data_IF_147858869575
#
_entry.id   IF_147858869575
#
_cell.length_a   1.000
_cell.length_b   1.000
_cell.length_c   1.000
_cell.angle_alpha   90.00
_cell.angle_beta   90.00
_cell.angle_gamma   90.00
#
_symmetry.space_group_name_H-M   'P 1'
#
loop_
_entity.id
_entity.type
_entity.pdbx_description
1 polymer ?
#
# COMPACT_ATOMS: atom_id res chain seq x y z
N UNK A 1 15.18 -19.49 -16.70
CA UNK A 1 13.81 -20.03 -17.24
C UNK A 1 12.81 -18.80 -17.71
N UNK A 2 12.16 -18.89 -18.73
CA UNK A 2 11.08 -17.94 -18.99
C UNK A 2 9.71 -17.94 -18.02
N UNK A 3 10.04 -16.24 -18.16
CA UNK A 3 9.31 -16.35 -16.69
C UNK A 3 8.20 -14.86 -17.15
N UNK A 4 6.54 -15.27 -17.22
CA UNK A 4 5.81 -14.12 -17.39
C UNK A 4 5.57 -13.77 -16.43
N UNK A 5 4.99 -12.50 -16.54
CA UNK A 5 4.62 -11.14 -15.39
C UNK A 5 3.65 -10.47 -15.69
N UNK A 6 2.47 -10.49 -15.70
CA UNK A 6 1.33 -10.05 -15.61
C UNK A 6 1.34 -8.33 -14.95
N UNK A 7 1.77 -7.31 -15.59
CA UNK A 7 1.60 -6.42 -14.98
C UNK A 7 0.93 -5.12 -15.63
N UNK A 8 -0.92 -5.45 -15.75
CA UNK A 8 -1.36 -4.91 -16.66
C UNK A 8 -1.65 -3.15 -16.87
N UNK A 9 -1.55 -2.66 -15.33
CA UNK A 9 -1.67 -1.19 -14.88
C UNK A 9 -0.05 -0.06 -14.43
N UNK A 10 0.70 -0.93 -15.08
CA UNK A 10 2.03 -0.28 -14.60
C UNK A 10 2.38 0.92 -15.56
N UNK A 11 1.82 1.00 -16.74
CA UNK A 11 1.72 2.18 -17.59
C UNK A 11 0.84 3.22 -17.07
N UNK A 12 -0.09 3.50 -16.16
CA UNK A 12 -0.95 4.16 -15.93
C UNK A 12 -0.35 5.16 -15.21
N UNK A 13 -1.21 6.89 -15.77
CA UNK A 13 -0.27 7.83 -15.03
C UNK A 13 -0.62 8.14 -13.77
N UNK A 14 -1.76 7.38 -13.19
CA UNK A 14 -2.20 7.58 -11.99
C UNK A 14 -2.26 5.60 -11.15
N UNK A 15 -0.98 5.35 -10.75
CA UNK A 15 -1.11 4.05 -9.66
C UNK A 15 -1.61 4.15 -8.56
N UNK A 16 -1.76 2.79 -8.42
CA UNK A 16 -2.02 2.36 -7.10
C UNK A 16 -1.88 1.53 -6.36
N UNK A 17 -1.61 1.07 -5.37
CA UNK A 17 -0.68 0.57 -4.05
C UNK A 17 -0.11 -0.93 -5.00
N UNK A 18 -1.43 -1.50 -5.71
CA UNK A 18 -0.73 -2.93 -6.23
C UNK A 18 -0.30 -2.65 -7.72
N UNK A 19 -0.25 -1.70 -8.30
CA UNK A 19 0.82 -1.35 -9.41
C UNK A 19 2.05 -0.90 -9.23
N UNK A 20 2.38 -0.24 -7.73
CA UNK A 20 3.82 -0.08 -7.44
C UNK A 20 4.07 -1.25 -6.89
N UNK A 21 3.31 -2.27 -6.09
CA UNK A 21 3.79 -3.26 -5.55
C UNK A 21 4.56 -4.30 -7.26
N UNK A 22 4.04 -4.46 -8.45
CA UNK A 22 4.32 -4.94 -9.33
C UNK A 22 5.37 -4.25 -10.21
N UNK A 23 5.22 -2.96 -10.03
CA UNK A 23 6.67 -2.28 -10.75
C UNK A 23 7.82 -2.17 -10.26
N UNK A 24 7.88 -2.19 -8.57
CA UNK A 24 9.07 -1.92 -8.15
C UNK A 24 9.57 -3.51 -7.64
N UNK A 25 8.93 -4.87 -7.58
CA UNK A 25 9.26 -6.10 -7.73
C UNK A 25 9.55 -6.02 -9.18
N UNK A 26 9.42 -5.90 -10.22
CA UNK A 26 10.11 -5.72 -11.54
C UNK A 26 11.31 -5.40 -11.55
N UNK A 27 10.97 -3.99 -11.01
CA UNK A 27 12.54 -3.20 -11.07
C UNK A 27 13.70 -3.73 -10.46
N UNK A 28 13.27 -4.42 -9.50
CA UNK A 28 14.56 -5.43 -8.87
C UNK A 28 15.06 -6.55 -9.21
N UNK A 29 14.08 -7.16 -9.73
CA UNK A 29 14.39 -8.61 -10.36
C UNK A 29 15.03 -8.04 -11.65
N UNK A 30 14.87 -7.30 -12.63
CA UNK A 30 15.88 -6.81 -13.42
C UNK A 30 17.01 -6.40 -13.55
N UNK A 31 16.95 -5.81 -11.98
CA UNK A 31 18.47 -5.62 -11.72
C UNK A 31 19.44 -6.72 -10.77
N UNK A 32 18.84 -7.34 -10.41
CA UNK A 32 19.69 -8.69 -9.30
C UNK A 32 19.63 -9.85 -10.04
N UNK A 33 18.71 -10.29 -11.07
CA UNK A 33 18.96 -11.41 -11.97
C UNK A 33 19.11 -11.04 -13.77
N UNK A 34 20.13 -12.00 -13.96
CA UNK A 34 20.10 -12.10 -15.16
C UNK A 34 20.55 -13.13 -16.27
N UNK A 35 19.78 -14.23 -15.26
CA UNK A 35 19.81 -15.97 -15.16
C UNK A 35 18.42 -15.93 -16.37
N UNK A 36 17.32 -15.50 -15.77
CA UNK A 36 15.83 -15.96 -16.34
C UNK A 36 15.56 -14.82 -17.12
N UNK A 37 14.83 -14.70 -18.17
CA UNK A 37 14.42 -14.21 -19.12
C UNK A 37 13.05 -13.74 -18.72
N UNK A 38 12.45 -12.66 -18.53
CA UNK A 38 11.14 -12.03 -18.33
C UNK A 38 10.45 -11.78 -19.19
N UNK A 39 9.32 -11.54 -19.37
CA UNK A 39 7.81 -11.22 -20.51
C UNK A 39 7.01 -10.37 -19.56
N UNK A 40 7.51 -9.20 -19.48
CA UNK A 40 5.98 -8.20 -18.70
C UNK A 40 5.21 -7.87 -19.83
N UNK A 41 3.90 -8.23 -19.32
CA UNK A 41 2.62 -8.32 -20.38
C UNK A 41 1.62 -7.10 -19.40
N UNK A 42 1.49 -6.02 -20.33
CA UNK A 42 1.27 -4.39 -20.02
C UNK A 42 -0.13 -4.41 -20.78
N UNK A 43 -0.77 -3.11 -20.39
CA UNK A 43 -2.02 -2.44 -21.01
C UNK A 43 -1.37 -1.54 -21.75
N UNK A 44 -1.39 -0.71 -22.71
CA UNK A 44 -0.43 0.50 -23.48
C UNK A 44 -1.11 1.60 -22.60
N UNK A 45 -0.48 2.46 -22.06
CA UNK A 45 -0.24 3.82 -21.33
C UNK A 45 0.46 4.73 -21.45
N UNK A 46 0.23 5.72 -20.87
CA UNK A 46 1.21 7.06 -20.95
C UNK A 46 2.60 7.22 -20.27
N UNK A 47 2.34 6.40 -19.10
CA UNK A 47 3.71 6.01 -18.54
C UNK A 47 4.59 5.00 -18.46
N UNK A 48 5.56 5.46 -19.47
CA UNK A 48 6.38 4.17 -19.71
C UNK A 48 7.55 4.55 -18.55
N UNK A 49 6.83 3.60 -17.79
CA UNK A 49 8.03 4.02 -16.09
C UNK A 49 8.74 2.25 -16.08
N UNK A 50 9.34 1.72 -17.30
CA UNK A 50 9.89 0.65 -17.70
C UNK A 50 10.51 0.22 -18.67
N UNK A 51 11.85 0.15 -18.44
CA UNK A 51 12.55 0.07 -19.92
C UNK A 51 13.14 -1.74 -20.16
N UNK A 52 12.66 -1.73 -21.23
CA UNK A 52 13.68 -3.07 -21.66
C UNK A 52 14.74 -3.28 -21.46
N UNK A 53 15.45 -4.50 -21.02
CA UNK A 53 16.76 -4.93 -20.76
C UNK A 53 17.38 -6.20 -22.02
N UNK A 54 18.77 -6.99 -21.76
CA UNK A 54 18.72 -7.85 -22.47
C UNK A 54 18.24 -8.92 -22.16
N UNK A 55 17.29 -9.14 -20.81
CA UNK A 55 16.50 -10.39 -20.11
C UNK A 55 15.17 -9.69 -19.91
N UNK A 56 15.07 -8.77 -20.11
CA UNK A 56 13.29 -8.36 -20.19
C UNK A 56 12.97 -7.68 -20.86
N UNK A 57 11.44 -8.17 -21.45
CA UNK A 57 10.91 -7.86 -22.38
C UNK A 57 9.34 -7.36 -22.49
N UNK A 58 9.23 -6.04 -22.83
CA UNK A 58 7.90 -6.05 -22.57
C UNK A 58 6.75 -6.22 -23.85
N UNK A 59 5.53 -6.42 -23.15
CA UNK A 59 4.85 -6.83 -24.45
C UNK A 59 3.38 -6.11 -24.14
N UNK A 60 3.08 -5.09 -24.61
CA UNK A 60 2.15 -4.51 -25.01
C UNK A 60 0.66 -5.21 -25.18
N UNK A 61 -0.40 -4.95 -24.80
CA UNK A 61 -1.19 -5.98 -25.08
C UNK A 61 -2.85 -4.82 -25.06
N UNK A 62 -3.24 -4.61 -25.91
CA UNK A 62 -4.26 -3.80 -26.56
C UNK A 62 -6.00 -4.70 -25.89
N UNK A 63 -6.75 -4.04 -24.94
CA UNK A 63 -7.93 -4.80 -25.35
C UNK A 63 -9.00 -3.76 -24.49
N UNK A 64 -10.06 -3.91 -24.86
CA UNK A 64 -11.05 -3.07 -24.65
C UNK A 64 -11.40 -3.18 -23.18
N UNK A 65 -11.41 -4.29 -22.16
CA UNK A 65 -12.23 -4.03 -21.21
C UNK A 65 -11.23 -5.35 -20.39
N UNK A 66 -10.99 -5.29 -19.18
CA UNK A 66 -9.88 -5.90 -18.23
C UNK A 66 -10.77 -7.25 -18.10
N UNK A 67 -11.61 -8.00 -18.20
CA UNK A 67 -11.76 -9.43 -18.34
C UNK A 67 -11.72 -9.80 -19.58
N UNK A 68 -11.64 -9.13 -20.57
CA UNK A 68 -11.35 -10.06 -21.93
C UNK A 68 -9.87 -9.72 -22.21
N UNK A 69 -9.18 -9.01 -21.51
CA UNK A 69 -7.78 -8.87 -21.41
C UNK A 69 -7.32 -9.80 -20.64
N UNK A 70 -7.51 -9.95 -19.08
CA UNK A 70 -6.95 -11.28 -18.33
C UNK A 70 -7.43 -12.56 -18.93
N UNK A 71 -8.49 -12.71 -19.92
CA UNK A 71 -9.51 -14.33 -19.36
C UNK A 71 -9.36 -14.73 -20.64
N UNK A 72 -8.68 -13.65 -22.01
CA UNK A 72 -8.81 -14.50 -23.68
C UNK A 72 -7.21 -13.64 -23.92
N UNK A 73 -6.69 -12.11 -24.15
CA UNK A 73 -5.53 -11.74 -24.35
C UNK A 73 -4.83 -12.00 -24.27
N UNK A 74 -4.23 -12.18 -22.89
CA UNK A 74 -3.19 -12.77 -21.78
C UNK A 74 -3.07 -13.91 -21.60
N UNK A 75 -4.15 -15.47 -22.20
CA UNK A 75 -3.91 -16.71 -21.87
C UNK A 75 -3.02 -17.05 -23.70
N UNK A 76 -3.39 -16.11 -24.70
CA UNK A 76 -3.56 -16.18 -26.09
C UNK A 76 -1.83 -15.65 -26.15
N UNK A 77 -1.34 -14.13 -25.92
CA UNK A 77 0.03 -13.93 -25.26
C UNK A 77 0.94 -15.06 -24.47
N UNK A 78 0.21 -15.58 -23.41
CA UNK A 78 1.58 -16.81 -22.75
C UNK A 78 1.75 -17.94 -23.77
N UNK A 79 0.17 -18.30 -24.39
CA UNK A 79 0.54 -19.52 -25.31
C UNK A 79 1.42 -19.30 -26.28
N UNK A 80 1.77 -18.19 -26.81
CA UNK A 80 2.79 -17.65 -27.92
C UNK A 80 4.32 -17.27 -27.28
N UNK A 81 4.27 -16.80 -26.40
CA UNK A 81 5.38 -16.71 -25.42
C UNK A 81 5.88 -18.37 -24.67
N UNK A 82 5.20 -19.19 -24.51
CA UNK A 82 5.56 -20.41 -23.81
C UNK A 82 6.62 -20.65 -22.87
N UNK A 83 6.35 -19.54 -21.66
CA UNK A 83 7.13 -19.00 -20.47
C UNK A 83 6.58 -20.74 -20.23
N UNK A 84 8.05 -20.77 -18.59
CA UNK A 84 7.70 -21.88 -17.68
C UNK A 84 6.77 -21.54 -16.53
N UNK A 85 6.54 -20.26 -16.52
CA UNK A 85 5.31 -19.83 -15.64
C UNK A 85 4.78 -18.77 -16.25
N UNK A 86 3.79 -18.27 -15.22
CA UNK A 86 2.57 -16.95 -15.46
C UNK A 86 2.82 -16.53 -14.13
N UNK A 87 3.18 -15.23 -13.61
CA UNK A 87 2.86 -14.55 -12.19
C UNK A 87 2.11 -13.62 -12.57
N UNK A 88 0.93 -13.71 -12.09
CA UNK A 88 -0.15 -12.30 -12.08
C UNK A 88 -0.25 -11.72 -10.44
N UNK A 89 -0.07 -10.45 -11.06
CA UNK A 89 0.39 -9.89 -9.79
C UNK A 89 -0.53 -8.73 -9.28
N UNK A 90 -2.00 -8.74 -9.40
CA UNK A 90 -3.35 -8.42 -9.66
C UNK A 90 -4.34 -8.82 -8.64
N UNK A 91 -3.99 -9.72 -7.93
CA UNK A 91 -5.57 -10.73 -7.36
C UNK A 91 -6.29 -11.43 -8.04
N UNK A 92 -5.90 -11.59 -9.70
CA UNK A 92 -6.96 -12.23 -10.47
C UNK A 92 -5.90 -13.06 -11.19
N UNK A 93 -6.08 -14.08 -12.38
CA UNK A 93 -5.42 -14.31 -12.92
C UNK A 93 -6.72 -15.21 -13.85
N UNK A 94 -6.05 -15.50 -15.07
CA UNK A 94 -6.87 -16.51 -15.92
C UNK A 94 -7.51 -17.61 -15.61
N UNK A 95 -8.75 -18.19 -15.82
CA UNK A 95 -9.33 -19.32 -15.47
C UNK A 95 -8.89 -20.45 -15.95
N UNK A 96 -8.47 -19.64 -17.47
CA UNK A 96 -7.90 -21.23 -18.42
C UNK A 96 -5.75 -20.62 -18.23
N UNK A 97 -5.54 -21.12 -17.29
CA UNK A 97 -4.05 -20.60 -17.90
C UNK A 97 -3.36 -21.72 -18.74
N UNK A 98 -2.46 -21.44 -19.37
CA UNK A 98 -1.60 -22.67 -19.81
C UNK A 98 -0.44 -22.73 -19.69
N UNK A 99 0.10 -22.36 -18.73
CA UNK A 99 1.07 -22.67 -17.99
C UNK A 99 1.09 -22.96 -16.85
N UNK A 100 2.17 -23.41 -15.52
CA UNK A 100 1.83 -23.00 -14.35
C UNK A 100 2.37 -21.85 -13.78
N UNK A 101 0.62 -21.56 -12.92
CA UNK A 101 0.93 -20.38 -12.27
C UNK A 101 0.43 -20.06 -11.25
N UNK A 102 1.20 -18.23 -10.82
CA UNK A 102 1.80 -18.35 -9.55
C UNK A 102 0.31 -16.60 -9.43
N UNK A 103 0.19 -16.36 -8.05
CA UNK A 103 -1.02 -15.75 -8.38
C UNK A 103 -0.53 -14.74 -6.59
N UNK A 104 -0.07 -13.07 -6.95
CA UNK A 104 -0.26 -12.41 -5.76
C UNK A 104 -1.59 -12.28 -5.63
N UNK A 105 -1.87 -12.50 -4.41
CA UNK A 105 -3.31 -12.38 -3.63
C UNK A 105 -2.89 -10.99 -2.54
N UNK A 106 -3.35 -10.11 -2.86
CA UNK A 106 -3.18 -8.82 -1.41
C UNK A 106 -4.20 -8.69 -0.53
N UNK A 107 -4.92 -8.95 -0.80
CA UNK A 107 -6.87 -9.81 0.18
C UNK A 107 -7.49 -9.94 0.02
N UNK A 108 -8.18 -10.63 0.51
CA UNK A 108 -9.63 -10.89 0.39
C UNK A 108 -10.59 -10.13 0.92
N UNK A 109 -10.48 -8.69 1.16
CA UNK A 109 -11.61 -8.10 0.89
C UNK A 109 -13.05 -8.03 0.11
N UNK A 110 -12.79 -8.73 -0.92
CA UNK A 110 -14.21 -9.23 -1.69
C UNK A 110 -15.04 -10.09 -1.46
N UNK A 111 -14.39 -10.80 -0.47
CA UNK A 111 -14.88 -12.03 -0.17
C UNK A 111 -15.80 -12.15 1.37
N UNK A 112 -15.63 -10.72 1.74
CA UNK A 112 -16.62 -9.68 3.29
C UNK A 112 -18.16 -9.25 2.76
N UNK A 113 -18.57 -9.50 3.54
CA UNK A 113 -20.25 -8.64 3.58
C UNK A 113 -19.56 -7.40 3.24
N UNK A 114 -20.85 -6.62 2.45
CA UNK A 114 -20.50 -4.96 1.83
C UNK A 114 -21.01 -4.16 2.82
N UNK A 115 -20.31 -3.29 3.16
CA UNK A 115 -20.17 -1.99 3.95
C UNK A 115 -20.97 -1.40 3.60
N UNK A 116 -22.38 -0.49 3.58
CA UNK A 116 -22.88 0.51 2.75
C UNK A 116 -22.46 1.44 2.85
N UNK A 117 -22.36 2.12 1.41
CA UNK A 117 -21.77 3.41 0.61
C UNK A 117 -22.08 3.56 -0.93
N UNK A 118 -22.30 4.74 -1.31
CA UNK A 118 -22.20 4.99 -2.37
C UNK A 118 -21.01 4.47 -3.54
N UNK A 119 -20.95 3.33 -4.25
CA UNK A 119 -19.77 2.94 -5.01
C UNK A 119 -20.27 2.96 -6.13
N UNK A 120 -19.33 3.18 -7.33
CA UNK A 120 -19.35 3.33 -8.78
C UNK A 120 -19.66 2.53 -9.06
N UNK A 121 -20.87 1.42 -10.15
CA UNK A 121 -21.18 0.97 -10.68
C UNK A 121 -19.67 -0.19 -11.32
N UNK A 122 -18.36 0.86 -12.02
CA UNK A 122 -17.46 -0.14 -12.11
C UNK A 122 -16.63 -0.76 -10.64
N UNK A 123 -16.98 -0.17 -9.53
CA UNK A 123 -16.02 -0.64 -8.60
C UNK A 123 -16.82 -2.34 -8.51
N UNK A 124 -18.00 -1.73 -8.24
CA UNK A 124 -19.28 -2.99 -7.72
C UNK A 124 -19.05 -4.22 -9.16
N UNK A 125 -18.57 -3.99 -10.75
CA UNK A 125 -18.13 -5.34 -11.18
C UNK A 125 -16.91 -5.90 -10.79
N UNK A 126 -16.04 -5.32 -10.34
CA UNK A 126 -14.77 -5.54 -10.04
C UNK A 126 -15.01 -6.46 -8.74
N UNK A 127 -15.23 -6.26 -7.76
CA UNK A 127 -16.39 -6.78 -6.86
C UNK A 127 -16.90 -7.68 -6.92
N UNK A 128 -17.49 -8.09 -8.00
CA UNK A 128 -18.22 -9.20 -8.74
C UNK A 128 -17.43 -10.27 -9.37
N UNK A 129 -16.35 -9.65 -10.37
CA UNK A 129 -15.58 -10.50 -10.76
C UNK A 129 -14.20 -11.26 -9.88
N UNK A 130 -13.78 -10.79 -9.05
CA UNK A 130 -12.65 -11.28 -8.03
C UNK A 130 -13.98 -12.58 -7.66
N UNK A 131 -15.20 -12.17 -7.03
CA UNK A 131 -16.00 -13.27 -6.69
C UNK A 131 -16.33 -14.62 -7.54
N UNK A 132 -15.93 -14.46 -8.56
CA UNK A 132 -16.31 -15.17 -9.32
C UNK A 132 -14.99 -15.55 -9.94
N UNK A 133 -14.09 -14.87 -10.19
CA UNK A 133 -12.61 -15.77 -10.86
C UNK A 133 -11.66 -16.61 -9.85
N UNK A 134 -11.60 -15.46 -8.41
CA UNK A 134 -10.42 -16.31 -7.64
C UNK A 134 -11.13 -17.31 -7.08
N UNK A 135 -11.60 -17.79 -7.14
CA UNK A 135 -12.16 -19.21 -6.20
C UNK A 135 -11.76 -20.39 -7.17
N UNK A 136 -12.07 -19.80 -8.60
CA UNK A 136 -11.99 -20.87 -9.74
C UNK A 136 -10.51 -21.32 -10.13
N UNK A 137 -9.37 -19.87 -10.03
CA UNK A 137 -8.09 -20.31 -10.26
C UNK A 137 -7.22 -20.84 -9.33
N UNK A 138 -7.88 -20.49 -7.70
CA UNK A 138 -7.04 -20.86 -6.40
C UNK A 138 -6.51 -22.59 -6.69
N UNK A 139 -6.75 -23.52 -7.40
CA UNK A 139 -7.21 -25.09 -7.46
C UNK A 139 -5.43 -25.43 -8.80
N UNK A 140 -5.70 -24.30 -9.79
CA UNK A 140 -4.62 -23.83 -11.11
C UNK A 140 -3.38 -23.56 -9.76
N UNK A 141 -3.20 -22.39 -9.48
CA UNK A 141 -2.08 -21.71 -8.77
C UNK A 141 -1.00 -22.86 -8.53
N UNK A 142 0.03 -22.61 -8.52
CA UNK A 142 1.17 -23.52 -7.71
C UNK A 142 1.76 -23.06 -6.94
N UNK A 143 1.60 -21.65 -6.91
CA UNK A 143 1.77 -20.91 -5.09
C UNK A 143 0.90 -19.55 -5.65
N UNK A 144 0.54 -19.35 -3.89
CA UNK A 144 -0.26 -17.76 -4.28
C UNK A 144 0.90 -16.88 -2.81
N UNK A 145 0.90 -15.74 -3.85
CA UNK A 145 1.61 -15.03 -2.72
C UNK A 145 0.77 -13.96 -2.05
N UNK A 146 1.10 -13.53 -0.49
CA UNK A 146 0.49 -12.55 -0.12
C UNK A 146 1.18 -11.29 0.31
N UNK A 147 1.22 -10.52 0.69
CA UNK A 147 2.38 -9.39 1.57
C UNK A 147 2.59 -9.17 3.16
N UNK A 148 1.74 -10.10 4.00
CA UNK A 148 2.08 -9.91 5.22
C UNK A 148 1.89 -11.44 5.74
N UNK A 149 1.93 -12.23 6.60
CA UNK A 149 1.58 -12.89 7.36
C UNK A 149 -0.03 -13.16 8.02
N UNK A 150 0.06 -11.73 8.35
CA UNK A 150 -1.69 -11.75 8.84
C UNK A 150 -2.21 -12.16 7.15
N UNK A 151 -2.33 -11.65 6.01
CA UNK A 151 -2.87 -11.73 4.92
C UNK A 151 -3.29 -13.26 4.71
N UNK A 152 -1.63 -13.99 4.81
CA UNK A 152 -1.24 -15.38 4.92
C UNK A 152 -2.32 -16.14 5.06
N UNK A 153 -2.25 -15.81 6.78
CA UNK A 153 -3.37 -16.73 7.87
C UNK A 153 -4.98 -16.45 7.74
N UNK A 154 -5.21 -15.34 7.02
CA UNK A 154 -6.25 -14.86 6.96
C UNK A 154 -6.85 -15.40 5.55
N UNK A 155 -6.30 -15.44 4.50
CA UNK A 155 -6.21 -16.26 3.46
C UNK A 155 -6.59 -17.61 3.24
N UNK A 156 -5.33 -18.31 3.84
CA UNK A 156 -5.82 -19.39 4.34
C UNK A 156 -6.67 -20.08 4.90
N UNK A 157 -7.37 -19.67 5.89
CA UNK A 157 -8.32 -19.79 6.40
C UNK A 157 -9.51 -19.48 6.07
N UNK A 158 -9.77 -18.62 5.52
CA UNK A 158 -11.11 -18.31 4.67
C UNK A 158 -11.39 -19.20 3.15
N UNK A 159 -9.97 -19.61 2.44
CA UNK A 159 -10.01 -20.24 1.12
C UNK A 159 -10.17 -21.74 1.78
N UNK A 160 -9.88 -22.31 2.70
CA UNK A 160 -8.97 -23.46 3.03
C UNK A 160 -7.64 -23.81 2.22
N UNK A 161 -6.82 -23.05 2.19
CA UNK A 161 -5.77 -23.81 1.56
C UNK A 161 -4.40 -24.54 2.50
N UNK A 162 -4.07 -25.37 1.79
CA UNK A 162 -3.09 -25.96 2.59
C UNK A 162 -1.59 -24.84 2.53
N UNK A 163 -1.19 -25.12 3.84
CA UNK A 163 -0.17 -24.25 4.25
C UNK A 163 1.12 -24.21 3.30
N UNK A 164 1.48 -24.86 2.72
CA UNK A 164 2.66 -25.39 1.30
C UNK A 164 2.06 -24.10 0.18
N UNK A 165 0.86 -23.91 0.11
CA UNK A 165 0.22 -23.29 -0.94
C UNK A 165 0.36 -21.38 -1.06
N UNK A 166 0.19 -20.85 0.37
CA UNK A 166 0.57 -20.25 0.60
C UNK A 166 1.53 -19.84 1.05
N UNK A 167 2.40 -18.59 0.59
CA UNK A 167 3.84 -17.49 1.32
C UNK A 167 3.42 -16.41 1.01
N UNK A 168 3.74 -15.80 2.19
CA UNK A 168 3.97 -14.20 2.63
C UNK A 168 5.27 -13.66 2.06
N UNK A 169 5.34 -12.71 1.29
CA UNK A 169 6.59 -11.99 0.51
C UNK A 169 6.07 -10.63 1.21
N UNK A 170 7.01 -9.89 1.64
CA UNK A 170 6.82 -8.86 2.14
C UNK A 170 6.95 -7.63 1.13
N UNK A 171 6.33 -6.58 1.00
CA UNK A 171 6.53 -5.28 0.02
C UNK A 171 8.12 -4.50 0.77
N UNK A 172 8.71 -4.04 -0.16
CA UNK A 172 9.29 -2.60 0.52
C UNK A 172 8.99 -1.39 0.61
N UNK A 173 10.17 -0.19 0.15
CA UNK A 173 9.50 0.97 0.04
C UNK A 173 10.68 1.22 -0.65
N UNK A 174 10.57 2.62 -1.21
CA UNK A 174 11.24 3.54 -2.28
C UNK A 174 12.60 4.23 -1.46
N UNK A 175 13.09 4.21 -1.83
CA UNK A 175 14.69 4.71 -1.21
C UNK A 175 14.90 6.04 -1.69
N UNK A 176 13.99 6.59 -2.18
CA UNK A 176 14.29 8.25 -1.74
C UNK A 176 13.22 8.68 -0.50
N UNK A 177 12.45 7.54 0.18
CA UNK A 177 12.20 8.06 1.56
C UNK A 177 13.43 7.75 2.47
N UNK A 178 14.03 8.96 2.80
CA UNK A 178 14.83 8.60 3.95
C UNK A 178 14.89 9.70 4.86
N UNK A 179 16.11 10.02 5.98
CA UNK A 179 16.38 11.34 6.56
C UNK A 179 16.80 12.51 5.55
N UNK A 180 16.01 13.67 5.60
CA UNK A 180 16.23 14.62 4.64
C UNK A 180 16.89 16.08 5.56
N UNK A 181 17.60 16.84 5.43
CA UNK A 181 18.11 18.12 5.97
C UNK A 181 17.31 18.92 5.91
N UNK A 182 16.88 19.07 4.50
CA UNK A 182 16.40 20.29 4.03
C UNK A 182 14.77 20.03 3.30
N UNK A 183 14.01 20.46 3.93
CA UNK A 183 12.09 20.09 3.72
C UNK A 183 11.57 21.34 3.51
N UNK A 184 12.00 22.49 4.34
CA UNK A 184 10.86 23.53 4.03
C UNK A 184 10.66 23.96 2.71
N UNK A 185 11.26 23.91 1.87
CA UNK A 185 11.02 24.77 0.21
C UNK A 185 10.11 23.43 -0.49
N UNK A 186 9.88 22.61 -0.17
CA UNK A 186 8.45 21.52 -0.75
C UNK A 186 7.79 21.64 0.60
N UNK A 187 7.84 21.32 2.27
CA UNK A 187 6.56 21.45 2.81
C UNK A 187 5.95 22.76 2.63
N UNK A 188 6.40 23.70 2.74
CA UNK A 188 5.78 24.86 2.50
C UNK A 188 4.91 25.35 1.71
N UNK A 189 4.45 24.43 0.60
CA UNK A 189 3.61 24.65 -0.72
C UNK A 189 2.39 24.03 -0.24
N UNK A 190 3.01 23.05 0.91
CA UNK A 190 1.33 22.42 1.60
C UNK A 190 1.09 22.63 2.80
N UNK A 191 1.72 23.26 3.82
CA UNK A 191 1.53 23.62 4.86
C UNK A 191 2.43 25.06 5.26
N UNK A 192 2.49 25.99 6.13
CA UNK A 192 2.84 27.11 6.58
C UNK A 192 3.74 26.79 7.68
N UNK A 193 3.41 25.77 8.78
CA UNK A 193 4.27 25.30 9.85
C UNK A 193 5.24 24.54 9.47
N UNK A 194 6.54 23.95 10.43
CA UNK A 194 7.44 23.58 10.29
C UNK A 194 7.51 22.40 11.28
N UNK A 195 6.67 22.28 12.08
CA UNK A 195 6.43 21.15 13.40
C UNK A 195 4.74 20.57 13.43
N UNK A 196 4.32 19.93 12.18
CA UNK A 196 3.31 19.46 12.10
C UNK A 196 2.80 17.95 12.42
N UNK A 197 1.52 17.87 12.28
CA UNK A 197 1.04 16.49 12.53
C UNK A 197 0.73 16.19 11.08
N UNK A 198 1.42 15.14 10.10
CA UNK A 198 0.40 14.49 9.14
C UNK A 198 0.12 13.44 9.19
N UNK A 199 -1.35 13.32 8.38
CA UNK A 199 -2.34 12.40 8.00
C UNK A 199 -2.47 12.02 6.28
N UNK A 200 -2.67 10.29 5.82
CA UNK A 200 -2.97 10.22 4.65
C UNK A 200 -4.58 10.12 5.07
N UNK A 201 -5.09 10.94 4.72
CA UNK A 201 -6.83 10.77 4.40
C UNK A 201 -6.83 10.42 3.16
N UNK A 202 -8.34 9.62 3.41
CA UNK A 202 -9.17 9.34 1.81
C UNK A 202 -10.69 8.99 2.10
N UNK A 203 -11.34 8.94 1.09
CA UNK A 203 -12.67 8.65 1.60
C UNK A 203 -13.37 7.11 1.74
N UNK A 204 -12.13 6.15 1.55
CA UNK A 204 -12.72 4.43 2.44
C UNK A 204 -12.65 4.74 3.51
N UNK A 205 -14.38 4.16 3.94
CA UNK A 205 -14.19 4.19 5.18
C UNK A 205 -12.82 3.09 6.46
N UNK A 206 -11.92 2.46 5.50
CA UNK A 206 -11.32 1.90 6.26
C UNK A 206 -10.11 2.76 6.99
N UNK A 207 -9.98 3.66 6.17
CA UNK A 207 -9.11 5.10 6.49
C UNK A 207 -9.58 5.94 8.08
N UNK A 208 -10.31 5.46 8.29
CA UNK A 208 -10.98 5.77 9.84
C UNK A 208 -10.91 7.55 9.81
N UNK A 209 -11.05 8.05 9.04
CA UNK A 209 -10.80 9.90 8.78
C UNK A 209 -11.80 10.31 10.25
N UNK A 210 -12.70 10.22 10.09
CA UNK A 210 -13.53 10.67 11.40
C UNK A 210 -13.09 10.68 12.49
N UNK A 211 -12.88 9.55 12.60
CA UNK A 211 -12.16 9.56 14.05
C UNK A 211 -11.06 10.04 14.24
N UNK A 212 -10.23 10.11 13.73
CA UNK A 212 -8.70 10.32 13.94
C UNK A 212 -8.45 11.73 13.82
N UNK A 213 -9.77 12.86 13.12
CA UNK A 213 -9.41 13.91 13.28
C UNK A 213 -10.73 14.17 14.82
N UNK A 214 -11.42 13.55 15.21
CA UNK A 214 -11.96 13.78 16.60
C UNK A 214 -10.48 13.80 17.40
N UNK A 215 -9.97 12.68 17.25
CA UNK A 215 -8.63 12.15 17.96
C UNK A 215 -7.95 13.56 17.97
N UNK A 216 -7.43 14.21 16.80
CA UNK A 216 -7.10 15.66 17.06
C UNK A 216 -7.70 16.44 17.52
N UNK A 217 -8.80 16.81 17.61
CA UNK A 217 -9.64 17.64 18.20
C UNK A 217 -9.16 17.59 20.13
N UNK A 218 -9.14 16.85 20.32
CA UNK A 218 -9.06 15.73 21.79
C UNK A 218 -7.64 16.34 22.52
N UNK A 219 -6.88 16.24 20.81
CA UNK A 219 -5.19 16.74 21.65
C UNK A 219 -5.00 18.13 21.14
N UNK A 220 -5.87 18.63 20.49
CA UNK A 220 -6.10 20.32 20.51
C UNK A 220 -6.29 20.99 21.78
N UNK A 221 -7.58 20.35 22.55
CA UNK A 221 -7.82 21.06 23.64
C UNK A 221 -6.95 20.42 25.00
N UNK A 222 -5.67 20.03 24.66
CA UNK A 222 -5.03 19.55 26.02
C UNK A 222 -3.68 19.72 25.51
N UNK A 223 -2.88 19.74 24.23
CA UNK A 223 -1.95 20.47 23.96
C UNK A 223 -1.31 22.06 23.88
N UNK A 224 -0.93 22.27 24.98
CA UNK A 224 -0.20 23.77 24.84
C UNK A 224 0.74 24.20 23.44
N UNK A 225 1.16 23.30 22.30
CA UNK A 225 1.76 23.24 21.36
C UNK A 225 0.64 23.37 19.94
N UNK A 226 -0.08 22.87 20.30
CA UNK A 226 -1.09 22.73 19.34
C UNK A 226 -0.96 22.84 17.90
N UNK A 227 0.05 22.18 17.27
CA UNK A 227 0.73 21.04 16.22
C UNK A 227 -0.27 21.26 14.89
N UNK A 228 -0.52 21.93 13.94
CA UNK A 228 -1.65 21.94 13.20
C UNK A 228 -1.28 20.77 12.48
N UNK A 229 -2.50 19.89 11.56
CA UNK A 229 -2.72 18.84 10.87
C UNK A 229 -2.63 19.19 9.95
N UNK A 230 -1.77 18.26 8.78
CA UNK A 230 -1.83 18.56 7.06
C UNK A 230 -2.42 16.98 7.07
N UNK A 231 -3.99 17.49 6.28
CA UNK A 231 -4.38 16.05 5.61
C UNK A 231 -4.14 15.96 4.18
N UNK A 232 -3.44 15.16 3.52
CA UNK A 232 -3.65 14.43 2.24
C UNK A 232 -4.54 13.19 1.59
N UNK A 233 -5.24 13.62 0.52
CA UNK A 233 -5.85 12.92 -0.59
C UNK A 233 -7.75 13.17 0.03
N UNK A 234 -7.82 14.21 0.65
CA UNK A 234 -9.26 14.26 1.14
C UNK A 234 -9.47 15.49 0.71
N UNK A 235 -11.00 15.81 -0.26
CA UNK A 235 -11.45 16.91 -0.65
C UNK A 235 -12.39 17.65 0.32
N UNK A 236 -11.72 19.05 0.10
CA UNK A 236 -12.19 20.08 1.17
C UNK A 236 -14.02 19.44 1.82
N UNK A 237 -15.01 19.54 0.50
CA UNK A 237 -16.31 19.18 0.74
C UNK A 237 -16.59 17.88 1.69
N UNK A 238 -16.15 16.87 1.38
CA UNK A 238 -16.14 15.78 2.57
C UNK A 238 -15.56 16.09 3.63
N UNK A 239 -14.03 16.52 3.98
CA UNK A 239 -13.60 17.39 5.42
C UNK A 239 -14.49 17.73 5.87
N UNK A 240 -15.06 18.91 5.22
CA UNK A 240 -16.17 20.03 5.89
C UNK A 240 -17.29 19.49 6.20
N UNK A 241 -17.75 18.46 5.37
CA UNK A 241 -19.30 17.39 6.04
C UNK A 241 -18.90 16.39 7.24
N UNK A 242 -17.79 16.21 7.02
CA UNK A 242 -17.01 14.99 8.63
C UNK A 242 -16.83 15.81 9.34
N UNK A 243 -16.50 17.68 9.60
CA UNK A 243 -16.26 18.38 10.61
C UNK A 243 -17.40 18.48 11.53
N UNK A 244 -18.32 18.95 10.52
CA UNK A 244 -20.11 18.81 11.31
C UNK A 244 -20.79 17.87 11.62
N UNK A 245 -21.00 16.87 10.78
CA UNK A 245 -21.25 15.99 11.48
C UNK A 245 -20.70 15.18 12.82
N UNK A 246 -19.15 15.42 13.04
CA UNK A 246 -18.61 15.06 14.22
C UNK A 246 -18.55 16.27 15.57
N UNK A 247 -19.19 17.27 14.95
CA UNK A 247 -18.91 18.45 16.09
C UNK A 247 -17.79 19.15 16.15
N UNK A 248 -16.74 18.89 15.25
CA UNK A 248 -15.41 19.10 15.62
C UNK A 248 -15.25 20.50 14.81
N UNK A 249 -15.81 21.58 14.59
CA UNK A 249 -15.36 22.47 13.60
C UNK A 249 -14.25 23.62 13.88
N UNK A 250 -14.00 23.26 15.58
CA UNK A 250 -12.63 23.77 16.16
C UNK A 250 -11.40 23.83 15.80
N UNK A 251 -11.53 22.47 14.92
CA UNK A 251 -10.19 22.36 14.04
C UNK A 251 -10.00 23.01 12.55
N UNK A 252 -10.84 23.66 11.95
CA UNK A 252 -10.54 24.90 11.12
C UNK A 252 -9.19 25.41 11.09
N UNK A 253 -8.87 26.09 12.11
CA UNK A 253 -8.02 27.04 12.04
C UNK A 253 -6.48 26.53 12.09
N UNK A 254 -6.29 25.07 12.43
CA UNK A 254 -5.48 24.56 12.63
C UNK A 254 -5.01 23.57 11.88
N UNK A 255 -5.44 23.34 10.83
CA UNK A 255 -5.07 22.53 9.31
C UNK A 255 -5.20 23.15 7.96
N UNK A 256 -4.39 22.11 7.21
CA UNK A 256 -4.33 22.40 5.81
C UNK A 256 -4.64 21.07 4.91
N UNK A 257 -5.30 21.05 3.90
CA UNK A 257 -5.77 19.98 3.21
C UNK A 257 -5.73 20.36 1.93
N UNK A 258 -4.09 20.22 1.26
CA UNK A 258 -3.87 20.79 -0.59
C UNK A 258 -4.26 19.46 -1.29
N UNK A 259 -5.32 18.81 -0.79
CA UNK A 259 -5.60 17.34 -1.82
C UNK A 259 -4.90 16.61 -1.71
N UNK A 260 -4.84 15.95 -3.28
CA UNK A 260 -3.81 15.41 -3.72
C UNK A 260 -1.98 15.64 -3.73
N UNK A 261 -1.25 15.09 -3.01
CA UNK A 261 -0.10 15.37 -2.89
C UNK A 261 1.10 14.36 -3.84
N UNK A 262 1.77 14.84 -4.80
CA UNK A 262 2.62 14.18 -5.71
C UNK A 262 3.32 13.05 -4.44
N UNK A 263 3.28 11.83 -5.09
CA UNK A 263 4.93 10.41 -4.30
C UNK A 263 5.99 11.45 -4.44
N UNK A 264 6.85 12.00 -5.12
CA UNK A 264 7.91 12.65 -4.51
C UNK A 264 7.89 14.17 -3.88
N UNK A 265 6.91 14.32 -3.44
CA UNK A 265 6.78 15.60 -2.68
C UNK A 265 6.64 14.74 -0.82
N UNK A 266 6.03 13.39 -0.79
CA UNK A 266 5.68 12.92 0.23
C UNK A 266 6.39 12.63 1.35
N UNK A 267 8.05 12.52 0.52
CA UNK A 267 9.34 12.00 1.29
C UNK A 267 9.36 13.40 2.20
N UNK A 268 9.51 14.44 1.71
CA UNK A 268 9.63 15.99 2.37
C UNK A 268 8.73 16.53 3.47
N UNK A 269 7.23 15.90 3.17
CA UNK A 269 6.28 15.75 4.05
C UNK A 269 6.82 14.88 5.38
N UNK A 270 6.77 13.83 5.14
CA UNK A 270 7.28 12.97 6.33
C UNK A 270 8.24 13.76 7.58
N UNK A 271 9.70 13.93 6.62
CA UNK A 271 10.87 14.50 7.08
C UNK A 271 9.98 15.77 8.14
N UNK A 272 9.09 16.73 7.59
CA UNK A 272 8.81 17.90 8.44
C UNK A 272 7.80 17.82 9.43
N UNK A 273 7.37 16.32 9.44
CA UNK A 273 6.16 16.07 10.41
C UNK A 273 6.88 15.45 11.31
N UNK A 274 6.21 16.12 12.58
CA UNK A 274 6.38 15.83 14.10
C UNK A 274 5.74 14.15 14.32
N UNK A 275 4.67 13.58 14.08
CA UNK A 275 4.32 12.26 13.73
C UNK A 275 3.88 12.08 12.57
N UNK A 276 3.32 10.81 12.17
CA UNK A 276 2.57 10.62 10.66
C UNK A 276 1.31 9.84 11.97
N UNK A 277 0.02 9.88 11.15
CA UNK A 277 -1.10 9.33 11.82
C UNK A 277 -1.11 8.49 10.90
N UNK A 278 -1.33 7.21 11.34
CA UNK A 278 -1.90 6.06 10.17
C UNK A 278 -2.77 4.83 10.82
N UNK A 279 -3.36 5.71 11.41
CA UNK A 279 -4.68 5.25 12.16
C UNK A 279 -5.62 4.29 11.28
N UNK A 280 -5.69 3.25 10.47
CA UNK A 280 -6.60 3.07 10.10
C UNK A 280 -7.27 1.64 10.87
N UNK A 281 -8.55 1.57 9.87
CA UNK A 281 -9.41 0.20 10.62
C UNK A 281 -8.54 -1.39 10.39
N UNK A 282 -8.09 -1.29 9.13
CA UNK A 282 -7.53 -2.54 8.53
C UNK A 282 -6.48 -2.15 7.37
N UNK A 283 -5.91 -2.90 7.17
CA UNK A 283 -4.67 -2.98 6.11
C UNK A 283 -4.05 -4.27 5.55
N UNK A 284 -3.40 -4.20 4.77
CA UNK A 284 -3.14 -6.04 4.12
C UNK A 284 -1.33 -5.48 4.63
N UNK A 285 -0.81 -4.63 4.05
CA UNK A 285 0.49 -3.98 4.35
C UNK A 285 0.84 -3.07 5.22
N UNK A 286 0.60 -1.69 4.65
CA UNK A 286 0.93 -0.37 5.18
C UNK A 286 2.15 0.16 4.62
N UNK A 287 2.62 0.26 3.27
CA UNK A 287 3.67 1.10 3.02
C UNK A 287 3.94 2.33 3.55
N UNK A 288 3.12 3.31 3.67
CA UNK A 288 3.05 4.52 4.30
C UNK A 288 3.78 4.61 5.64
N UNK A 289 3.39 3.60 5.95
CA UNK A 289 4.16 3.40 7.86
C UNK A 289 5.39 3.65 7.54
N UNK A 290 5.62 2.43 6.76
CA UNK A 290 7.49 2.18 6.20
C UNK A 290 8.03 3.71 5.72
N UNK A 291 7.28 4.30 4.90
CA UNK A 291 7.86 5.54 4.20
C UNK A 291 8.19 6.47 5.48
N UNK A 292 7.08 6.63 6.39
CA UNK A 292 7.24 7.54 7.47
C UNK A 292 8.41 7.32 8.21
N UNK A 293 8.50 6.31 8.98
CA UNK A 293 9.57 5.39 9.60
C UNK A 293 11.12 6.01 8.82
N UNK A 294 11.10 5.67 7.59
CA UNK A 294 12.01 5.57 6.87
C UNK A 294 13.19 7.29 6.96
N UNK A 295 12.21 8.22 6.77
CA UNK A 295 11.90 9.68 7.04
C UNK A 295 12.50 9.67 8.41
N UNK A 296 12.63 8.64 9.26
CA UNK A 296 12.90 8.91 10.86
C UNK A 296 11.55 10.04 11.48
N UNK A 297 10.41 9.47 11.02
CA UNK A 297 9.25 10.84 11.62
C UNK A 297 8.54 9.02 12.32
N UNK A 298 7.77 9.36 14.02
CA UNK A 298 7.47 8.58 14.84
C UNK A 298 5.75 8.67 13.95
N UNK A 299 5.60 7.01 14.38
CA UNK A 299 4.11 6.74 13.68
C UNK A 299 3.04 6.48 14.50
N UNK A 300 2.00 6.88 14.52
CA UNK A 300 0.74 6.14 15.90
C UNK A 300 -0.18 5.25 15.00
N UNK A 301 -0.35 4.27 15.04
CA UNK A 301 -0.98 2.97 13.78
C UNK A 301 -1.76 2.08 14.13
N UNK A 302 -2.89 1.12 13.99
CA UNK A 302 -3.50 0.68 14.69
C UNK A 302 -2.74 -0.75 14.90
N UNK A 303 -3.68 -0.89 16.26
CA UNK A 303 -3.29 -2.60 16.49
C UNK A 303 -3.79 -3.78 16.12
N UNK A 304 -4.25 -3.30 14.65
CA UNK A 304 -4.94 -4.43 14.31
C UNK A 304 -4.75 -5.06 12.83
N UNK A 305 -5.25 -6.01 12.41
CA UNK A 305 -4.73 -6.14 10.74
C UNK A 305 -2.77 -6.58 10.86
N UNK A 306 -2.78 -6.12 9.71
CA UNK A 306 -1.20 -6.43 9.28
C UNK A 306 -0.18 -5.09 10.07
N UNK A 307 -0.98 -3.94 10.71
CA UNK A 307 0.07 -3.02 11.35
C UNK A 307 0.65 -3.53 12.49
N UNK A 308 0.24 -4.16 13.36
CA UNK A 308 1.45 -4.54 14.12
C UNK A 308 2.54 -5.22 13.63
N UNK A 309 2.35 -5.97 12.64
CA UNK A 309 3.39 -6.91 12.30
C UNK A 309 4.37 -6.58 11.58
N UNK A 310 4.04 -5.82 10.59
CA UNK A 310 4.46 -4.45 9.97
C UNK A 310 5.40 -3.65 10.28
N UNK A 311 4.76 -2.61 11.49
CA UNK A 311 5.15 -1.97 12.50
C UNK A 311 6.22 -1.78 13.52
N UNK A 312 6.10 -3.70 13.78
CA UNK A 312 6.79 -3.78 14.74
C UNK A 312 7.13 -3.13 15.85
N UNK A 313 8.37 -2.65 16.78
CA UNK A 313 8.68 -1.57 17.67
C UNK A 313 8.61 -0.21 17.54
N UNK A 314 8.86 -0.41 15.90
CA UNK A 314 8.86 0.97 15.49
C UNK A 314 7.89 1.80 15.10
N UNK A 315 6.19 1.01 15.70
CA UNK A 315 5.08 1.67 15.70
C UNK A 315 4.60 1.96 16.98
N UNK A 316 4.29 3.19 17.54
CA UNK A 316 2.88 3.42 18.46
C UNK A 316 1.88 2.55 17.89
N UNK A 317 1.11 1.64 18.62
CA UNK A 317 0.18 0.94 18.74
C UNK A 317 -1.09 1.61 19.86
N UNK A 318 -2.24 1.86 18.54
CA UNK A 318 -3.11 1.99 19.19
C UNK A 318 -4.79 1.59 19.20
N UNK A 319 -5.63 1.49 19.71
CA UNK A 319 -6.79 1.06 19.35
C UNK A 319 -7.94 2.12 18.56
N UNK A 320 -7.75 1.73 17.30
CA UNK A 320 -7.94 2.98 16.01
C UNK A 320 -9.39 3.37 16.46
N UNK A 321 -10.60 2.37 16.72
CA UNK A 321 -11.28 3.21 17.04
C UNK A 321 -11.89 3.44 18.57
N UNK A 322 -10.81 4.17 19.27
CA UNK A 322 -10.46 4.90 20.59
C UNK A 322 -9.70 5.87 20.13
N UNK A 323 -10.80 7.09 20.00
CA UNK A 323 -9.96 8.67 19.28
C UNK A 323 -8.94 9.01 20.87
N UNK A 324 -9.47 9.01 21.90
CA UNK A 324 -8.75 9.77 23.31
C UNK A 324 -7.45 9.07 23.13
N UNK A 325 -7.69 7.69 23.22
CA UNK A 325 -6.03 6.64 23.13
C UNK A 325 -5.26 7.36 22.41
N UNK A 326 -5.52 7.96 21.10
CA UNK A 326 -4.53 8.32 19.53
C UNK A 326 -4.22 10.09 20.33
N UNK A 327 -4.91 10.69 20.51
CA UNK A 327 -4.78 11.47 21.50
C UNK A 327 -3.98 11.64 22.43
N UNK A 328 -4.23 10.91 23.53
CA UNK A 328 -3.03 10.59 24.71
C UNK A 328 -1.60 10.36 23.78
N UNK A 329 -1.61 9.54 22.83
CA UNK A 329 -0.22 8.61 21.96
C UNK A 329 0.02 10.16 21.50
N UNK A 330 -0.11 11.10 21.23
CA UNK A 330 0.58 12.39 20.10
C UNK A 330 0.56 13.00 21.56
N UNK A 331 0.29 13.51 22.73
CA UNK A 331 0.26 14.52 23.51
C UNK A 331 1.85 13.63 24.55
N UNK A 332 1.62 12.24 24.59
CA UNK A 332 3.13 11.50 24.94
C UNK A 332 4.11 11.74 24.11
N UNK A 333 4.12 11.65 22.74
CA UNK A 333 5.07 12.01 22.48
C UNK A 333 5.34 13.79 22.56
N UNK A 334 5.03 14.56 22.34
CA UNK A 334 4.79 15.80 23.03
C UNK A 334 5.53 16.04 24.31
N UNK A 335 4.97 15.43 25.03
CA UNK A 335 5.80 15.55 26.30
C UNK A 335 6.78 14.55 26.66
N UNK A 336 7.64 13.38 26.38
CA UNK A 336 8.35 12.74 26.28
C UNK A 336 9.06 12.69 24.91
N UNK A 337 10.41 13.71 25.34
CA UNK A 337 11.66 13.74 24.29
C UNK A 337 12.15 12.20 24.12
N UNK A 338 12.88 11.71 25.12
CA UNK A 338 13.25 10.58 25.22
C UNK A 338 12.46 9.67 24.46
N UNK A 339 10.95 9.63 24.68
CA UNK A 339 10.18 8.33 23.96
C UNK A 339 10.22 8.70 22.52
N UNK A 340 9.91 10.12 22.50
CA UNK A 340 9.39 10.57 20.90
C UNK A 340 10.92 10.04 19.86
N UNK A 341 12.38 10.21 20.81
CA UNK A 341 13.84 9.62 20.21
C UNK A 341 13.88 8.31 20.16
N UNK A 342 13.41 7.66 21.04
CA UNK A 342 13.65 6.30 20.78
C UNK A 342 12.76 5.79 19.92
N UNK A 343 11.15 6.37 19.27
CA UNK A 343 10.31 5.74 18.13
C UNK A 343 11.04 5.99 17.05
N UNK A 344 11.74 7.25 16.84
CA UNK A 344 12.71 7.53 15.78
C UNK A 344 13.54 6.63 15.04
N UNK A 345 13.98 5.99 16.38
CA UNK A 345 15.16 5.10 16.38
C UNK A 345 14.57 3.89 16.35
N UNK A 346 13.61 3.77 17.10
CA UNK A 346 13.10 2.36 16.39
C UNK A 346 12.57 1.99 14.77
N UNK A 347 11.78 3.15 14.07
CA UNK A 347 11.42 3.27 13.24
C UNK A 347 12.18 3.28 11.98
N UNK A 348 13.19 3.74 12.26
CA UNK A 348 14.48 3.72 11.86
C UNK A 348 15.09 2.23 11.19
N UNK A 349 15.74 1.51 12.60
CA UNK A 349 15.43 0.01 12.25
C UNK A 349 14.65 -0.71 11.96
N UNK A 350 13.69 -0.56 12.31
CA UNK A 350 12.19 -1.54 11.62
C UNK A 350 12.22 -1.69 10.15
N UNK A 351 12.51 -0.40 9.56
CA UNK A 351 12.74 -0.54 7.68
C UNK A 351 13.78 -0.97 7.34
N UNK A 352 14.97 -1.22 8.16
CA UNK A 352 16.09 -2.04 7.86
C UNK A 352 15.63 -3.74 7.02
N UNK A 353 14.52 -4.18 7.56
CA UNK A 353 14.25 -5.60 7.51
C UNK A 353 12.77 -5.40 6.24
N UNK A 354 12.69 -4.35 5.01
CA UNK A 354 12.50 -4.54 4.09
C UNK A 354 12.45 -3.52 2.87
N UNK A 355 12.84 -4.06 1.87
CA UNK A 355 13.08 -3.53 0.92
C UNK A 355 12.55 -4.32 -0.41
N UNK A 356 12.87 -3.60 -1.68
CA UNK A 356 12.33 -4.71 -2.99
C UNK A 356 13.19 -5.17 -3.25
N UNK A 357 14.68 -5.01 -3.23
CA UNK A 357 15.55 -6.18 -3.65
C UNK A 357 15.30 -7.77 -2.81
N UNK A 358 14.51 -7.44 -1.32
CA UNK A 358 14.63 -8.76 -0.65
C UNK A 358 13.20 -9.33 -0.77
N UNK A 359 12.19 -8.41 -1.43
CA UNK A 359 11.42 -8.87 -2.16
C UNK A 359 11.09 -9.67 -3.69
N UNK A 360 12.23 -9.25 -4.44
CA UNK A 360 12.70 -9.73 -5.38
C UNK A 360 13.37 -11.05 -5.04
N UNK A 361 14.16 -11.30 -4.22
CA UNK A 361 15.33 -11.86 -3.72
C UNK A 361 14.21 -13.49 -3.68
N UNK A 362 13.29 -13.13 -2.78
CA UNK A 362 12.17 -13.96 -1.78
C UNK A 362 11.18 -14.27 -3.34
N UNK A 363 11.07 -13.39 -4.38
CA UNK A 363 10.05 -13.93 -5.53
C UNK A 363 11.22 -15.14 -6.49
N UNK A 364 12.37 -14.92 -6.69
CA UNK A 364 13.13 -15.30 -7.34
C UNK A 364 13.23 -16.96 -6.42
N UNK A 365 13.54 -16.94 -5.64
CA UNK A 365 13.61 -18.20 -4.86
C UNK A 365 12.02 -18.52 -4.49
N UNK A 366 11.72 -18.27 -4.82
CA UNK A 366 9.89 -18.84 -5.22
C UNK A 366 9.54 -19.48 -6.56
N UNK A 367 10.20 -18.82 -7.96
CA UNK A 367 9.85 -19.38 -9.19
C UNK A 367 10.76 -20.68 -8.92
N UNK A 368 12.05 -20.60 -8.78
CA UNK A 368 12.96 -21.94 -8.36
C UNK A 368 12.16 -22.94 -7.72
N UNK A 369 11.17 -22.97 -7.10
CA UNK A 369 10.57 -24.32 -6.33
C UNK A 369 9.10 -24.88 -7.42
N UNK A 370 9.10 -24.13 -8.64
CA UNK A 370 7.93 -24.47 -9.64
C UNK A 370 8.65 -25.08 -10.67
#
# INVERSE_FOLDING_TARGET
>A
MRIAIEAQRIFRPNKHGMDFVALESIRELQKIDRENEYFIIVSPGEDHCLEETDNVHIIEVKCPTYPLWEQVALPRVVSKIRPDLLHCTSNTAPIHCPVPLVLTLHDIIFLEPRQGGNRSWYQNMGWYYRRMVVPRILSQCEKIITVSHFECNRIREALQLPKDKITAIYNGYSEHFRPLSETLSITRKYIDDDDYIFFLGNTDPKKNVARTLKAYSLYLKQSDKKRPLLIADLSKDKLDAILREQQIEEIKPYRSYPGYIPNKDLAYLYNGAFVFLYTSLRESFGIPMLEAMACGTPVITGNTSAMPEIAGEGGILVNSLNAKEIAEKILYLEQDQIFYQNQIKYGLNRVQKFSWAQTAENLLSLYKTI
#
